data_IF_243087314860
#
_entry.id   IF_243087314860
#
_cell.length_a   1.000
_cell.length_b   1.000
_cell.length_c   1.000
_cell.angle_alpha   90.00
_cell.angle_beta   90.00
_cell.angle_gamma   90.00
#
_symmetry.space_group_name_H-M   'P 1'
#
loop_
_entity.id
_entity.type
_entity.pdbx_description
1 polymer ?
#
# COMPACT_ATOMS: atom_id res chain seq x y z
N UNK A 1 4.96 -21.43 -11.73
CA UNK A 1 4.72 -20.14 -10.99
C UNK A 1 4.65 -20.04 -9.92
N UNK A 2 4.52 -19.48 -8.62
CA UNK A 2 4.21 -19.37 -7.40
C UNK A 2 4.21 -17.63 -7.19
N UNK A 3 3.44 -17.09 -6.65
CA UNK A 3 3.50 -15.77 -6.22
C UNK A 3 3.41 -15.93 -4.26
N UNK A 4 3.65 -14.89 -4.29
CA UNK A 4 3.50 -14.31 -2.61
C UNK A 4 2.59 -13.12 -2.56
N UNK A 5 1.87 -13.46 -1.01
CA UNK A 5 0.56 -12.68 -1.62
C UNK A 5 1.19 -11.85 0.07
N UNK A 6 0.98 -10.53 0.20
CA UNK A 6 1.27 -9.92 1.62
C UNK A 6 0.24 -8.54 1.45
N UNK A 7 -0.12 -8.29 2.65
CA UNK A 7 -1.37 -7.16 2.97
C UNK A 7 -0.31 -6.31 4.08
N UNK A 8 -0.22 -4.96 3.62
CA UNK A 8 0.33 -3.67 3.76
C UNK A 8 -1.11 -2.74 4.44
N UNK A 9 -0.85 -2.35 5.88
CA UNK A 9 -1.09 -1.12 6.42
C UNK A 9 -0.70 0.04 6.10
N UNK A 10 -1.13 1.46 5.75
CA UNK A 10 -0.66 2.32 5.57
C UNK A 10 -1.49 3.81 5.78
N UNK A 11 -0.98 4.76 6.76
CA UNK A 11 -1.71 5.60 6.88
C UNK A 11 -0.94 6.92 6.13
N UNK A 12 -1.89 7.74 5.22
CA UNK A 12 -0.77 8.83 4.43
C UNK A 12 -2.27 10.19 4.58
N UNK A 13 -1.33 11.21 4.25
CA UNK A 13 -1.67 12.57 4.46
C UNK A 13 -2.78 12.83 3.13
N UNK A 14 -2.00 12.67 2.14
CA UNK A 14 -3.30 12.93 0.58
C UNK A 14 -3.14 11.11 -0.17
N UNK A 15 -3.32 11.21 -1.20
CA UNK A 15 -3.24 10.32 -2.56
C UNK A 15 -2.03 10.37 -3.48
N UNK A 16 -1.20 11.71 -3.10
CA UNK A 16 0.16 11.71 -3.94
C UNK A 16 1.18 10.89 -3.21
N UNK A 17 0.64 10.62 -1.32
CA UNK A 17 1.79 10.08 -0.86
C UNK A 17 1.47 8.72 -0.97
N UNK A 18 0.12 7.90 -1.02
CA UNK A 18 -0.72 6.68 -1.56
C UNK A 18 0.73 6.14 -2.64
N UNK A 19 0.39 6.96 -3.91
CA UNK A 19 0.91 6.81 -5.04
C UNK A 19 2.40 6.51 -5.35
N UNK A 20 3.27 7.41 -4.18
CA UNK A 20 4.58 7.35 -3.71
C UNK A 20 4.85 5.78 -3.32
N UNK A 21 3.96 5.71 -1.86
CA UNK A 21 4.32 3.88 -1.54
C UNK A 21 3.73 3.21 -2.40
N UNK A 22 3.03 2.89 -3.58
CA UNK A 22 2.85 2.34 -4.68
C UNK A 22 3.78 1.52 -5.77
N UNK A 23 4.50 3.25 -5.75
CA UNK A 23 5.81 3.11 -6.78
C UNK A 23 6.86 2.82 -6.01
N UNK A 24 7.25 3.16 -4.48
CA UNK A 24 7.96 2.08 -3.61
C UNK A 24 8.03 0.65 -4.44
N UNK A 25 6.76 0.18 -3.84
CA UNK A 25 6.32 -0.94 -4.00
C UNK A 25 6.88 -2.07 -5.09
N UNK A 26 6.35 -0.83 -6.54
CA UNK A 26 6.46 -1.58 -7.92
C UNK A 26 8.32 -1.66 -8.16
N UNK A 27 9.11 -0.96 -7.38
CA UNK A 27 10.54 -0.86 -7.62
C UNK A 27 11.26 -1.94 -7.06
N UNK A 28 10.53 -2.35 -5.74
CA UNK A 28 11.11 -3.71 -5.02
C UNK A 28 10.18 -4.92 -5.62
N UNK A 29 10.13 -4.84 -7.08
CA UNK A 29 9.57 -6.21 -7.57
C UNK A 29 7.75 -6.29 -7.05
N UNK A 30 7.15 -5.76 -6.39
CA UNK A 30 5.75 -6.14 -6.23
C UNK A 30 4.97 -5.73 -6.86
N UNK A 31 3.89 -6.60 -7.50
CA UNK A 31 2.38 -5.87 -7.36
C UNK A 31 1.52 -5.43 -6.94
N UNK A 32 0.86 -4.29 -7.04
CA UNK A 32 -0.49 -3.86 -6.14
C UNK A 32 -1.18 -3.79 -6.62
N UNK A 33 -2.00 -5.14 -6.67
CA UNK A 33 -3.84 -5.57 -6.66
C UNK A 33 -4.60 -4.68 -6.28
N UNK A 34 -4.16 -4.16 -5.42
CA UNK A 34 -5.25 -3.10 -4.64
C UNK A 34 -5.31 -2.54 -3.81
N UNK A 35 -5.73 -1.36 -3.67
CA UNK A 35 -5.58 -0.39 -2.57
C UNK A 35 -7.12 -0.52 -2.51
N UNK A 36 -7.81 -0.33 -0.96
CA UNK A 36 -8.49 0.06 -0.25
C UNK A 36 -9.12 1.01 0.77
N UNK A 37 -9.36 1.93 0.88
CA UNK A 37 -9.68 2.87 1.75
C UNK A 37 -10.53 2.42 3.15
N UNK A 38 -9.72 2.14 3.93
CA UNK A 38 -10.36 1.92 5.28
C UNK A 38 -10.81 2.97 6.24
N UNK A 39 -10.70 3.99 6.30
CA UNK A 39 -10.92 5.01 7.32
C UNK A 39 -10.17 6.17 7.18
N UNK A 40 -11.02 7.71 7.25
CA UNK A 40 -10.12 8.95 7.67
C UNK A 40 -9.67 8.85 9.46
N UNK A 41 -9.10 9.22 10.02
CA UNK A 41 -8.55 9.60 11.25
C UNK A 41 -7.51 10.43 11.76
N UNK A 42 -7.53 10.88 12.44
CA UNK A 42 -7.38 12.52 13.02
C UNK A 42 -5.68 11.54 14.17
N UNK A 43 -4.36 12.22 13.36
CA UNK A 43 -3.17 11.40 14.10
C UNK A 43 -2.16 12.98 14.44
N UNK A 44 -1.90 13.33 15.44
CA UNK A 44 -0.69 14.21 15.72
C UNK A 44 -1.11 15.58 15.42
N UNK A 45 -3.03 15.60 15.27
CA UNK A 45 -3.52 16.76 14.81
C UNK A 45 -3.61 17.09 13.69
N UNK A 46 -3.13 15.92 12.78
CA UNK A 46 -3.60 15.73 11.32
C UNK A 46 -4.66 15.10 10.99
N UNK A 47 -5.33 15.72 9.85
CA UNK A 47 -6.20 14.09 9.43
C UNK A 47 -5.47 13.50 8.72
N UNK A 48 -5.77 12.31 8.49
CA UNK A 48 -4.75 11.53 7.70
C UNK A 48 -6.34 10.15 7.30
N UNK A 49 -5.33 9.76 6.11
CA UNK A 49 -6.43 8.29 5.30
C UNK A 49 -5.37 6.96 5.73
N UNK A 50 -6.48 6.00 5.86
CA UNK A 50 -5.86 4.79 6.40
C UNK A 50 -6.55 3.83 5.49
N UNK A 51 -5.16 3.37 4.62
CA UNK A 51 -5.37 2.11 3.31
C UNK A 51 -4.85 1.02 3.47
N UNK A 52 -4.92 -0.28 3.23
CA UNK A 52 -5.13 -1.49 2.95
C UNK A 52 -4.46 -2.11 1.85
N UNK A 53 -3.64 -1.86 1.22
CA UNK A 53 -2.66 -2.64 0.08
C UNK A 53 -2.47 -3.48 -0.18
N UNK A 54 -3.06 -4.60 -1.03
CA UNK A 54 -2.57 -5.75 -1.23
C UNK A 54 -1.88 -6.08 -2.41
N UNK A 55 -0.99 -7.01 -2.83
CA UNK A 55 0.54 -6.84 -3.12
C UNK A 55 0.75 -8.32 -3.03
N UNK A 56 1.61 -8.38 -4.68
CA UNK A 56 1.80 -9.87 -4.91
C UNK A 56 3.05 -9.98 -5.54
N UNK A 57 4.28 -10.49 -4.99
CA UNK A 57 5.23 -10.42 -5.82
C UNK A 57 5.65 -12.23 -6.63
N UNK A 58 6.21 -12.34 -7.73
CA UNK A 58 6.54 -13.38 -8.57
C UNK A 58 7.66 -13.70 -7.24
N UNK A 59 7.87 -15.42 -7.02
CA UNK A 59 8.93 -16.29 -6.49
C UNK A 59 9.36 -17.04 -7.41
N UNK A 60 11.16 -17.12 -7.14
CA UNK A 60 11.62 -18.08 -7.97
C UNK A 60 11.43 -19.31 -6.96
N UNK A 61 11.12 -20.51 -7.65
CA UNK A 61 10.74 -21.84 -7.42
C UNK A 61 12.14 -22.36 -7.09
#
# INVERSE_FOLDING_TARGET
MKYKYTIKIHTVIDYSDLEKIMNDYGTKGYRVVKAEFISDLFESGRPMKKFVVYLEKKVKQ
#
